data_IF_728532632433
#
_entry.id   IF_728532632433
#
_cell.length_a   1.000
_cell.length_b   1.000
_cell.length_c   1.000
_cell.angle_alpha   90.00
_cell.angle_beta   90.00
_cell.angle_gamma   90.00
#
_symmetry.space_group_name_H-M   'P 1'
#
loop_
_entity.id
_entity.type
_entity.pdbx_description
1 polymer ?
#
# COMPACT_ATOMS: atom_id res chain seq x y z
N UNK A 1 6.02 11.72 -2.78
CA UNK A 1 6.29 12.10 -3.37
C UNK A 1 6.15 13.05 -3.91
N UNK A 2 7.06 13.18 -3.91
CA UNK A 2 6.66 14.40 -4.39
C UNK A 2 7.02 14.57 -5.31
N UNK A 3 7.38 13.87 -5.58
CA UNK A 3 7.64 13.79 -7.02
C UNK A 3 6.82 14.70 -7.29
N UNK A 4 6.47 14.75 -7.36
CA UNK A 4 5.05 15.12 -7.36
C UNK A 4 5.51 15.94 -8.07
N UNK A 5 5.61 16.31 -7.82
CA UNK A 5 5.75 17.19 -8.20
C UNK A 5 5.98 17.90 -9.03
N UNK A 6 6.02 17.31 -8.85
CA UNK A 6 6.34 17.62 -9.94
C UNK A 6 5.96 18.34 -10.86
N UNK A 7 6.25 18.19 -10.50
CA UNK A 7 5.93 18.77 -10.80
C UNK A 7 6.05 19.58 -11.80
N UNK A 8 7.21 19.92 -12.14
CA UNK A 8 7.05 20.85 -13.40
C UNK A 8 6.38 20.88 -14.01
N UNK A 9 5.29 20.30 -14.33
CA UNK A 9 4.48 20.29 -15.29
C UNK A 9 3.59 21.75 -15.12
N UNK A 10 3.85 22.45 -14.29
CA UNK A 10 3.16 23.42 -14.18
C UNK A 10 3.69 24.73 -15.18
N UNK A 11 4.70 24.56 -16.40
CA UNK A 11 5.12 25.61 -16.85
C UNK A 11 4.58 25.13 -18.46
N UNK A 12 4.15 23.69 -18.26
CA UNK A 12 3.40 23.30 -19.90
C UNK A 12 2.19 23.69 -19.96
N UNK A 13 1.31 23.92 -18.94
CA UNK A 13 -0.35 24.03 -18.43
C UNK A 13 0.01 25.65 -19.12
N UNK A 14 0.98 26.72 -18.77
CA UNK A 14 0.96 28.46 -19.43
C UNK A 14 0.38 28.56 -21.04
N UNK A 15 0.89 27.73 -21.49
CA UNK A 15 1.27 27.66 -23.12
C UNK A 15 -0.30 28.03 -23.98
N UNK A 16 -0.87 26.45 -23.55
CA UNK A 16 -1.87 26.36 -24.40
C UNK A 16 -3.31 25.97 -23.74
N UNK A 17 -4.51 26.54 -24.09
CA UNK A 17 -5.72 25.93 -23.37
C UNK A 17 -6.05 24.65 -22.91
N UNK A 18 -5.98 24.43 -24.67
CA UNK A 18 -6.10 22.53 -24.63
C UNK A 18 -4.88 21.70 -23.62
N UNK A 19 -3.90 22.30 -23.26
CA UNK A 19 -3.01 21.77 -22.84
C UNK A 19 -3.18 22.18 -21.04
N UNK A 20 -4.08 23.20 -21.15
CA UNK A 20 -4.68 23.69 -19.83
C UNK A 20 -5.71 22.65 -19.16
N UNK A 21 -6.55 22.46 -19.85
CA UNK A 21 -7.50 21.65 -20.36
C UNK A 21 -6.60 20.20 -19.65
N UNK A 22 -6.16 19.63 -20.22
CA UNK A 22 -5.13 17.98 -20.05
C UNK A 22 -4.73 18.65 -18.87
N UNK A 23 -4.03 19.49 -18.45
CA UNK A 23 -3.69 19.22 -16.71
C UNK A 23 -4.21 19.06 -15.82
N UNK A 24 -5.86 20.14 -16.15
CA UNK A 24 -6.94 19.78 -14.74
C UNK A 24 -7.41 18.60 -14.64
N UNK A 25 -7.44 17.70 -15.99
CA UNK A 25 -7.85 16.20 -16.17
C UNK A 25 -6.88 15.19 -15.37
N UNK A 26 -5.35 16.04 -15.54
CA UNK A 26 -4.25 14.63 -14.90
C UNK A 26 -4.19 15.24 -13.23
N UNK A 27 -4.28 16.17 -13.15
CA UNK A 27 -4.39 17.07 -11.90
C UNK A 27 -6.11 15.89 -10.87
N UNK A 28 -6.76 16.24 -11.60
CA UNK A 28 -8.31 15.72 -10.88
C UNK A 28 -8.01 14.09 -10.76
N UNK A 29 -7.16 13.39 -11.62
CA UNK A 29 -6.69 11.59 -11.70
C UNK A 29 -5.59 11.46 -11.06
N UNK A 30 -4.72 12.29 -10.28
CA UNK A 30 -3.81 12.41 -9.11
C UNK A 30 -4.50 12.14 -8.30
N UNK A 31 -5.64 13.25 -7.73
CA UNK A 31 -6.21 13.72 -6.45
C UNK A 31 -7.29 12.37 -6.78
N UNK A 32 -7.27 11.50 -7.30
CA UNK A 32 -8.52 10.64 -7.33
C UNK A 32 -7.46 9.20 -6.55
N UNK A 33 -6.04 8.99 -6.94
CA UNK A 33 -5.68 8.00 -6.88
C UNK A 33 -5.10 8.52 -5.31
N UNK A 34 -4.56 9.26 -5.31
CA UNK A 34 -3.82 10.14 -3.74
C UNK A 34 -5.26 9.62 -2.96
N UNK A 35 -6.46 10.30 -2.91
CA UNK A 35 -7.27 9.74 -2.19
C UNK A 35 -7.73 8.50 -1.57
N UNK A 36 -7.47 7.69 -3.08
CA UNK A 36 -7.56 6.10 -2.64
C UNK A 36 -6.44 5.52 -1.71
N UNK A 37 -5.66 6.03 -2.06
CA UNK A 37 -4.00 5.52 -1.32
C UNK A 37 -4.53 6.13 0.16
N UNK A 38 -4.32 7.22 0.27
CA UNK A 38 -4.44 7.76 1.74
C UNK A 38 -6.21 6.95 2.48
N UNK A 39 -6.73 6.70 2.01
CA UNK A 39 -8.21 5.90 2.19
C UNK A 39 -7.50 4.63 3.10
N UNK A 40 -7.01 4.02 2.04
CA UNK A 40 -6.19 2.63 1.97
C UNK A 40 -5.11 2.78 3.41
N UNK A 41 -4.45 3.46 3.47
CA UNK A 41 -3.45 3.52 4.58
C UNK A 41 -3.74 4.16 6.16
N UNK A 42 -5.49 4.82 6.05
CA UNK A 42 -5.92 4.81 7.30
C UNK A 42 -6.98 3.64 7.78
N UNK A 43 -7.17 2.63 6.85
CA UNK A 43 -8.13 1.94 7.21
C UNK A 43 -8.26 0.52 6.80
N UNK A 44 -6.80 0.13 6.24
CA UNK A 44 -6.21 -1.33 6.11
C UNK A 44 -6.37 -2.23 7.41
N UNK A 45 -6.58 -1.81 8.45
CA UNK A 45 -6.35 -2.66 10.20
C UNK A 45 -8.11 -3.41 9.84
N UNK A 46 -8.91 -2.58 8.83
CA UNK A 46 -10.28 -3.12 9.01
C UNK A 46 -10.68 -3.82 7.85
N UNK A 47 -11.71 -4.27 7.33
CA UNK A 47 -12.40 -5.00 6.32
C UNK A 47 -12.95 -3.68 5.50
N UNK A 48 -11.94 -3.62 4.18
CA UNK A 48 -12.80 -2.29 3.35
C UNK A 48 -13.73 -3.33 2.25
N UNK A 49 -14.71 -2.56 2.14
CA UNK A 49 -15.49 -2.97 0.53
C UNK A 49 -15.01 -2.27 0.00
N UNK A 50 -15.11 -2.85 -1.17
CA UNK A 50 -15.02 -2.46 -2.57
C UNK A 50 -15.73 -1.15 -3.09
N UNK A 51 -16.98 -1.07 -2.40
CA UNK A 51 -17.69 0.37 -2.88
C UNK A 51 -17.81 1.53 -1.92
N UNK A 52 -16.91 1.15 -1.10
CA UNK A 52 -16.58 2.22 -0.48
C UNK A 52 -15.61 3.10 -0.73
N UNK A 53 -14.35 2.43 -1.44
CA UNK A 53 -13.21 3.01 -2.48
C UNK A 53 -13.84 3.60 -3.13
N UNK A 54 -14.67 2.76 -3.97
CA UNK A 54 -15.47 3.24 -5.16
C UNK A 54 -15.66 4.72 -5.31
N UNK A 55 -16.54 4.78 -3.72
CA UNK A 55 -17.70 6.09 -3.43
C UNK A 55 -16.40 7.39 -3.41
N UNK A 56 -14.97 6.96 -2.66
CA UNK A 56 -14.15 7.89 -2.53
C UNK A 56 -13.43 8.37 -3.66
N UNK A 57 -13.83 7.71 -4.67
CA UNK A 57 -13.00 7.82 -6.24
C UNK A 57 -14.19 8.43 -6.87
N UNK A 58 -15.26 8.73 -6.66
CA UNK A 58 -16.59 9.17 -7.18
C UNK A 58 -16.86 8.11 -8.74
N UNK A 59 -17.06 7.09 -8.50
CA UNK A 59 -16.78 6.06 -9.99
C UNK A 59 -17.22 4.79 -9.13
N UNK A 60 -18.17 3.96 -9.94
CA UNK A 60 -18.86 3.44 -9.77
C UNK A 60 -18.04 2.15 -9.51
N UNK A 61 -18.54 1.26 -8.70
CA UNK A 61 -17.33 0.00 -8.51
C UNK A 61 -16.80 -0.97 -9.94
N UNK A 62 -17.41 -1.08 -10.48
CA UNK A 62 -16.80 -1.90 -11.97
C UNK A 62 -15.93 -0.65 -12.61
N UNK A 63 -16.36 0.73 -12.57
CA UNK A 63 -15.16 1.47 -13.28
C UNK A 63 -13.99 1.42 -12.52
N UNK A 64 -13.97 1.52 -10.68
CA UNK A 64 -13.13 1.53 -9.98
C UNK A 64 -12.00 0.22 -10.12
N UNK A 65 -12.68 -0.87 -10.29
CA UNK A 65 -11.80 -1.83 -9.96
C UNK A 65 -11.01 -2.18 -11.44
N UNK A 66 -11.35 -1.44 -12.68
CA UNK A 66 -10.63 -1.49 -13.70
C UNK A 66 -9.71 -0.35 -13.77
N UNK A 67 -10.07 0.76 -13.36
CA UNK A 67 -9.55 1.44 -13.30
C UNK A 67 -8.06 1.81 -12.56
N UNK A 68 -8.44 1.20 -11.05
CA UNK A 68 -7.22 0.66 -9.90
C UNK A 68 -6.39 -0.36 -10.56
N UNK A 69 -6.62 -1.08 -11.77
CA UNK A 69 -5.96 -2.43 -12.06
C UNK A 69 -5.00 -1.59 -13.26
N UNK A 70 -5.28 -0.93 -14.03
CA UNK A 70 -4.94 -0.30 -15.16
C UNK A 70 -3.74 1.03 -14.43
N UNK A 71 -4.40 1.27 -13.63
CA UNK A 71 -3.11 2.86 -12.89
C UNK A 71 -1.88 1.92 -12.40
N UNK A 72 -2.50 0.84 -11.72
CA UNK A 72 -1.37 0.13 -10.39
C UNK A 72 -0.90 -0.98 -10.87
N UNK A 73 -1.69 -1.90 -11.95
CA UNK A 73 -1.10 -3.12 -12.02
C UNK A 73 -1.30 -3.98 -11.31
N UNK A 74 -2.40 -3.91 -10.46
CA UNK A 74 -2.52 -4.80 -9.22
C UNK A 74 -4.29 -4.75 -8.62
N UNK A 75 -4.92 -6.13 -8.13
CA UNK A 75 -5.92 -5.02 -7.97
C UNK A 75 -6.19 -5.34 -6.74
N UNK A 76 -7.52 -4.21 -6.08
CA UNK A 76 -7.35 -3.48 -5.21
C UNK A 76 -6.83 -4.49 -3.98
N UNK A 77 -7.53 -5.77 -3.65
CA UNK A 77 -7.47 -6.59 -2.95
C UNK A 77 -5.87 -6.86 -2.89
N UNK A 78 -5.02 -7.42 -4.15
CA UNK A 78 -3.86 -7.22 -3.63
C UNK A 78 -3.11 -5.85 -3.52
N UNK A 79 -3.45 -4.94 -3.44
CA UNK A 79 -2.68 -3.30 -3.09
C UNK A 79 -2.89 -3.11 -1.21
N UNK A 80 -4.07 -4.20 -0.74
CA UNK A 80 -4.52 -3.86 0.26
C UNK A 80 -3.65 -4.64 1.24
N UNK A 81 -3.66 -6.02 0.70
CA UNK A 81 -2.66 -7.11 1.44
C UNK A 81 -1.36 -6.66 1.37
N UNK A 82 -0.60 -6.38 0.57
CA UNK A 82 1.02 -5.53 0.47
C UNK A 82 0.97 -4.59 1.97
N UNK A 83 0.23 -3.77 1.62
CA UNK A 83 -0.08 -2.55 2.90
C UNK A 83 -0.16 -3.44 4.50
N UNK A 84 -1.20 -4.35 4.29
CA UNK A 84 -1.12 -5.07 5.53
C UNK A 84 0.00 -5.91 6.16
N UNK A 85 1.21 -6.36 4.99
CA UNK A 85 2.20 -7.41 5.28
C UNK A 85 3.15 -6.27 5.69
N UNK A 86 3.31 -5.24 4.86
CA UNK A 86 4.08 -4.20 4.93
C UNK A 86 3.90 -3.95 7.19
N UNK A 87 2.75 -3.57 7.26
CA UNK A 87 2.68 -2.92 8.31
C UNK A 87 2.98 -4.35 9.41
N UNK A 88 2.84 -5.32 9.15
CA UNK A 88 3.07 -6.82 9.74
C UNK A 88 4.38 -6.95 9.72
N UNK A 89 5.20 -6.79 8.84
CA UNK A 89 7.29 -6.77 8.83
C UNK A 89 7.56 -6.11 9.86
N UNK A 90 7.23 -4.63 9.37
CA UNK A 90 7.52 -3.44 10.87
C UNK A 90 7.18 -4.10 11.97
N UNK A 91 6.04 -4.33 12.25
CA UNK A 91 5.32 -5.41 13.77
C UNK A 91 7.16 -6.85 13.97
N UNK A 92 7.02 -7.58 13.05
CA UNK A 92 7.74 -8.34 13.39
C UNK A 92 9.34 -7.90 13.58
N UNK A 93 9.95 -6.74 13.02
CA UNK A 93 11.10 -6.50 13.45
C UNK A 93 10.46 -5.88 15.32
N UNK A 94 10.23 -4.84 15.16
CA UNK A 94 10.06 -4.54 16.93
C UNK A 94 9.96 -5.42 17.81
N UNK A 95 9.17 -6.58 17.17
CA UNK A 95 9.14 -7.62 17.90
C UNK A 95 8.36 -7.31 19.53
N UNK A 96 7.56 -6.82 19.72
CA UNK A 96 7.23 -6.59 21.04
C UNK A 96 5.91 -7.08 21.50
N UNK A 97 5.66 -7.88 20.41
CA UNK A 97 3.88 -8.40 20.69
C UNK A 97 4.35 -10.17 19.46
N UNK A 98 3.43 -11.13 19.97
CA UNK A 98 3.45 -12.49 19.28
C UNK A 98 2.91 -12.17 17.63
N UNK A 99 2.87 -13.37 16.90
CA UNK A 99 2.92 -13.38 15.54
C UNK A 99 1.49 -13.74 15.52
N UNK A 100 0.88 -13.86 16.61
CA UNK A 100 -0.95 -14.13 16.41
C UNK A 100 -1.68 -12.34 16.17
N UNK A 101 -0.74 -12.03 17.41
CA UNK A 101 -1.40 -10.48 17.28
C UNK A 101 -0.82 -9.53 16.22
N UNK A 102 -0.04 -9.69 15.74
CA UNK A 102 0.41 -9.15 14.57
C UNK A 102 -0.40 -9.51 13.76
N UNK A 103 -1.13 -10.70 13.41
CA UNK A 103 -1.92 -10.90 12.32
C UNK A 103 -2.81 -10.32 12.25
N UNK A 104 -3.49 -10.02 13.42
CA UNK A 104 -5.29 -9.50 13.86
C UNK A 104 -4.91 -7.60 13.36
N UNK A 105 -3.61 -7.12 14.05
CA UNK A 105 -2.91 -6.21 13.86
C UNK A 105 -2.47 -5.64 12.87
N UNK A 106 -2.25 -6.21 11.90
CA UNK A 106 -2.14 -5.99 10.67
C UNK A 106 -3.26 -5.93 9.94
N UNK A 107 -4.35 -6.52 10.48
CA UNK A 107 -5.74 -6.11 9.36
C UNK A 107 -6.44 -8.27 9.00
N UNK A 108 -5.64 -8.79 9.40
CA UNK A 108 -6.04 -10.17 8.97
C UNK A 108 -7.03 -10.56 9.97
N UNK A 109 -8.04 -11.40 9.56
CA UNK A 109 -9.08 -12.18 10.55
C UNK A 109 -8.76 -13.41 10.46
N UNK A 110 -7.69 -13.89 9.91
CA UNK A 110 -7.40 -15.53 10.50
C UNK A 110 -5.96 -15.92 9.77
N UNK A 111 -5.71 -16.28 10.46
CA UNK A 111 -4.18 -16.86 10.82
C UNK A 111 -3.54 -17.24 9.00
N UNK A 112 -4.61 -18.17 8.92
CA UNK A 112 -3.71 -18.79 7.30
C UNK A 112 -3.54 -17.98 6.72
N UNK A 113 -4.68 -16.95 6.17
CA UNK A 113 -4.57 -16.14 4.89
C UNK A 113 -3.48 -15.29 5.51
N UNK A 114 -3.26 -15.22 6.37
CA UNK A 114 -1.92 -14.11 6.91
C UNK A 114 -0.50 -14.80 6.63
N UNK A 115 -0.74 -15.95 6.74
CA UNK A 115 0.71 -16.65 6.51
C UNK A 115 0.79 -16.93 5.39
N UNK A 116 -0.37 -17.32 4.08
CA UNK A 116 -0.49 -17.13 2.88
C UNK A 116 0.14 -16.24 2.08
N UNK A 117 -0.38 -14.89 2.34
CA UNK A 117 -0.05 -13.42 2.02
C UNK A 117 1.27 -13.01 2.32
N UNK A 118 1.59 -13.32 3.35
CA UNK A 118 3.05 -13.60 3.85
C UNK A 118 4.09 -13.52 3.08
N UNK A 119 4.23 -14.65 2.94
CA UNK A 119 5.05 -15.99 2.11
C UNK A 119 4.74 -15.89 0.75
N UNK A 120 3.42 -15.22 0.31
CA UNK A 120 3.50 -14.72 -1.27
C UNK A 120 4.19 -13.32 -1.23
N UNK A 121 4.19 -12.71 -0.60
CA UNK A 121 4.93 -10.97 -0.73
C UNK A 121 5.89 -11.24 0.00
N UNK A 122 6.62 -11.81 0.30
CA UNK A 122 7.84 -11.92 1.24
C UNK A 122 8.77 -12.76 0.82
N UNK A 123 8.19 -14.22 0.73
CA UNK A 123 8.91 -15.22 0.00
C UNK A 123 9.19 -15.79 1.57
N UNK A 124 9.17 -15.30 2.48
CA UNK A 124 9.44 -16.27 3.77
C UNK A 124 8.19 -16.51 4.54
N UNK A 125 8.11 -17.20 5.62
CA UNK A 125 7.46 -17.47 6.89
C UNK A 125 7.25 -16.26 7.51
N UNK A 126 6.12 -16.16 8.45
CA UNK A 126 6.35 -14.60 9.59
C UNK A 126 7.34 -14.96 10.55
N UNK A 127 7.38 -16.01 10.83
CA UNK A 127 8.61 -16.44 12.09
C UNK A 127 10.12 -16.49 11.26
N UNK A 128 10.37 -17.36 10.04
CA UNK A 128 11.43 -17.23 8.94
C UNK A 128 12.10 -15.63 9.29
N UNK A 129 11.06 -14.51 8.80
CA UNK A 129 11.25 -13.02 8.42
C UNK A 129 11.99 -12.97 9.66
N UNK A 130 11.31 -12.92 11.18
CA UNK A 130 11.81 -12.00 12.15
C UNK A 130 13.17 -12.81 12.55
N UNK A 131 13.21 -14.25 12.43
CA UNK A 131 14.44 -15.00 12.99
C UNK A 131 15.66 -14.33 11.66
N UNK A 132 15.39 -14.41 10.68
CA UNK A 132 16.80 -13.75 9.43
C UNK A 132 16.46 -12.21 9.66
N UNK A 133 15.95 -11.58 10.04
CA UNK A 133 16.32 -10.03 10.42
C UNK A 133 17.31 -10.24 11.94
N UNK A 134 16.82 -10.87 12.78
CA UNK A 134 17.46 -10.64 14.09
C UNK A 134 18.67 -11.19 14.28
N UNK A 135 18.96 -12.32 13.45
CA UNK A 135 20.56 -12.45 12.94
C UNK A 135 21.11 -11.65 11.77
N UNK A 136 20.36 -11.24 11.51
CA UNK A 136 21.67 -10.51 10.59
C UNK A 136 22.12 -9.14 11.28
N UNK A 137 20.70 -8.82 12.50
CA UNK A 137 20.94 -7.91 13.35
C UNK A 137 22.19 -7.71 13.92
N UNK A 138 22.33 -9.06 14.69
CA UNK A 138 23.54 -9.74 15.59
C UNK A 138 24.83 -9.55 15.00
N UNK A 139 24.70 -10.05 13.46
CA UNK A 139 26.03 -10.24 12.89
C UNK A 139 26.21 -8.48 12.73
N UNK A 140 25.89 -7.93 12.36
CA UNK A 140 26.08 -6.55 12.09
C UNK A 140 26.89 -5.60 12.73
N UNK A 141 26.04 -5.92 14.28
CA UNK A 141 26.40 -5.68 15.31
C UNK A 141 27.72 -6.03 15.86
N UNK A 142 27.75 -7.49 15.66
CA UNK A 142 29.42 -7.98 16.07
C UNK A 142 31.04 -7.44 15.33
N UNK A 143 30.36 -7.67 13.73
CA UNK A 143 30.99 -6.67 12.93
C UNK A 143 31.61 -5.34 12.91
N UNK A 144 30.71 -4.50 14.07
CA UNK A 144 31.03 -2.99 14.07
C UNK A 144 32.25 -2.87 15.82
N UNK A 145 31.94 -3.81 16.46
CA UNK A 145 32.82 -3.92 17.36
C UNK A 145 34.29 -4.29 17.02
#
# INVERSE_FOLDING_TARGET
MEALSAIGNCNQVKLLSSIGFRHNFEETENDRIHAIYEFSLANFKRKIQTEEVAEIAHVSMNYFCRYFKSRTRKTYSQFINEIRIGHACKLLIENKINVKQICYESGFYNFASFHKYFKSITGKSPMNYQREFHQERKESSSLMI
#
